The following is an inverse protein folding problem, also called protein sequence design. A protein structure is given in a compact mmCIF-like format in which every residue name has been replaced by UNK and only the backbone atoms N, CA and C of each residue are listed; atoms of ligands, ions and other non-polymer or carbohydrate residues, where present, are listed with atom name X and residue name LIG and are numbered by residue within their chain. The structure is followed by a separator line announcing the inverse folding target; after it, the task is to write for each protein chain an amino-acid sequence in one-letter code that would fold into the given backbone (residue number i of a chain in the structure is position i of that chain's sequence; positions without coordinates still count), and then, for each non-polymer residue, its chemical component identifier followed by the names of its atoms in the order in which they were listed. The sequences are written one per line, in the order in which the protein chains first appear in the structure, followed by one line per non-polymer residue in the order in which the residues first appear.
data_IF_603730540164
#
_entry.id   IF_603730540164
#
_cell.length_a   1.000
_cell.length_b   1.000
_cell.length_c   1.000
_cell.angle_alpha   90.00
_cell.angle_beta   90.00
_cell.angle_gamma   90.00
#
_symmetry.space_group_name_H-M   'P 1'
#
loop_
_entity.id
_entity.type
_entity.pdbx_description
1 polymer ?
#
# COMPACT_ATOMS: atom_id res chain seq x y z
N UNK A 1 11.61 -4.75 -16.44
CA UNK A 1 11.35 -3.38 -15.40
C UNK A 1 9.81 -3.68 -15.03
N UNK A 2 9.47 -3.54 -13.59
CA UNK A 2 7.99 -3.71 -13.65
C UNK A 2 6.91 -2.37 -13.83
N UNK A 3 7.45 -1.31 -14.65
CA UNK A 3 7.15 -0.38 -14.87
C UNK A 3 6.73 -0.83 -16.20
N UNK A 4 7.14 -2.21 -17.15
CA UNK A 4 6.52 -2.75 -18.45
C UNK A 4 4.89 -3.28 -18.05
N UNK A 5 5.00 -3.50 -16.48
CA UNK A 5 3.35 -4.27 -16.26
C UNK A 5 2.27 -3.13 -15.75
N UNK A 6 2.84 -2.03 -16.10
CA UNK A 6 1.48 -0.96 -15.54
C UNK A 6 1.91 -0.86 -14.01
N UNK A 7 2.82 -1.48 -13.32
CA UNK A 7 2.87 -0.85 -12.20
C UNK A 7 4.50 -0.28 -11.59
N UNK A 8 4.23 0.89 -10.47
CA UNK A 8 5.56 1.05 -10.02
C UNK A 8 5.33 0.88 -8.33
N UNK A 9 6.71 1.21 -8.04
CA UNK A 9 6.98 0.88 -6.29
C UNK A 9 7.27 2.33 -5.67
N UNK A 10 7.03 2.19 -4.86
CA UNK A 10 7.49 3.77 -3.70
C UNK A 10 7.36 3.48 -2.29
N UNK A 11 8.13 4.03 -1.79
CA UNK A 11 8.11 3.77 -0.63
C UNK A 11 7.40 5.22 0.77
N UNK A 12 6.71 5.14 1.81
CA UNK A 12 6.07 6.29 2.57
C UNK A 12 7.02 6.73 2.69
N UNK A 13 7.75 6.21 3.85
CA UNK A 13 9.34 7.11 4.45
C UNK A 13 10.47 6.20 3.94
N UNK A 14 11.08 7.72 3.72
CA UNK A 14 12.45 7.30 2.71
C UNK A 14 13.43 6.48 3.17
N UNK A 15 13.67 6.53 5.04
CA UNK A 15 14.64 6.31 5.84
C UNK A 15 14.50 4.68 6.31
N UNK A 16 15.74 3.92 6.05
CA UNK A 16 15.92 2.69 5.90
C UNK A 16 15.73 2.38 7.02
N UNK A 17 14.89 1.51 7.71
CA UNK A 17 14.31 0.91 9.00
C UNK A 17 14.32 -0.94 8.72
N UNK A 18 14.62 -1.39 9.69
CA UNK A 18 14.82 -2.40 9.48
C UNK A 18 13.97 -3.48 9.94
N UNK A 19 12.88 -3.08 10.41
CA UNK A 19 11.14 -3.31 10.12
C UNK A 19 10.20 -1.80 10.28
N UNK A 20 9.10 -2.17 9.30
CA UNK A 20 8.07 -1.08 9.54
C UNK A 20 7.30 -1.11 10.98
N UNK A 21 7.48 -1.45 11.45
CA UNK A 21 7.23 -0.93 12.76
C UNK A 21 8.44 -0.33 14.23
N UNK A 22 9.20 0.18 13.22
CA UNK A 22 9.92 0.80 13.98
C UNK A 22 10.08 2.84 13.39
N UNK A 23 9.05 3.05 12.47
CA UNK A 23 8.51 3.76 12.31
C UNK A 23 7.76 4.74 13.14
N UNK A 24 7.81 5.68 13.58
CA UNK A 24 6.70 6.24 14.77
C UNK A 24 5.61 6.50 13.59
N UNK A 25 4.26 7.10 14.17
CA UNK A 25 3.18 7.55 13.43
C UNK A 25 4.05 9.02 12.82
N UNK A 26 4.31 10.07 13.86
CA UNK A 26 5.16 11.14 13.69
C UNK A 26 5.94 10.88 12.30
N UNK A 27 7.07 10.25 12.06
CA UNK A 27 7.67 9.90 10.79
C UNK A 27 6.92 9.56 9.64
N UNK A 28 5.72 9.00 9.82
CA UNK A 28 4.81 8.65 8.92
C UNK A 28 4.09 9.90 8.48
N UNK A 29 3.54 10.87 9.60
CA UNK A 29 2.76 11.67 9.12
C UNK A 29 3.66 13.16 8.32
N UNK A 30 4.70 12.75 8.82
CA UNK A 30 5.94 13.96 8.45
C UNK A 30 6.62 13.24 6.55
N UNK A 31 6.04 12.19 6.24
CA UNK A 31 6.71 11.87 5.09
C UNK A 31 4.94 11.50 4.15
N UNK A 32 3.96 11.37 4.91
CA UNK A 32 2.94 11.87 4.18
C UNK A 32 2.84 12.41 3.09
N UNK A 33 3.12 14.09 3.42
CA UNK A 33 2.96 15.00 2.21
C UNK A 33 3.55 14.72 1.03
N UNK A 34 4.95 14.72 1.34
CA UNK A 34 5.41 14.19 -0.10
C UNK A 34 5.07 12.88 -1.20
N UNK A 35 4.56 12.22 -0.13
CA UNK A 35 4.04 10.73 -0.79
C UNK A 35 2.78 10.90 -1.41
N UNK A 36 1.97 11.66 -0.66
CA UNK A 36 0.36 12.39 -1.08
C UNK A 36 1.37 13.13 -2.73
N UNK A 37 1.60 14.06 -2.49
CA UNK A 37 2.65 14.80 -4.02
C UNK A 37 2.98 14.02 -4.62
N UNK A 38 3.53 13.08 -4.39
CA UNK A 38 3.82 11.86 -5.67
C UNK A 38 2.99 10.72 -5.93
N UNK A 39 1.74 10.74 -5.37
CA UNK A 39 0.30 10.25 -5.74
C UNK A 39 -0.67 10.46 -6.76
N UNK A 40 -0.81 12.38 -6.22
CA UNK A 40 -1.01 12.78 -6.89
C UNK A 40 -0.19 13.22 -8.42
N UNK A 41 0.86 13.30 -8.27
CA UNK A 41 1.64 13.74 -9.86
C UNK A 41 1.61 12.26 -10.42
N UNK A 42 1.53 11.43 -9.92
CA UNK A 42 1.73 10.25 -11.12
C UNK A 42 -0.11 9.53 -11.44
N UNK A 43 -1.23 10.21 -11.03
CA UNK A 43 -2.52 9.71 -10.84
C UNK A 43 -2.51 8.18 -10.62
N UNK A 44 -2.25 7.03 -10.31
CA UNK A 44 -2.56 5.93 -10.22
C UNK A 44 -3.89 5.77 -10.20
N UNK A 45 -4.64 4.45 -10.24
CA UNK A 45 -5.91 4.02 -10.75
C UNK A 45 -6.06 3.24 -9.22
N UNK A 46 -4.46 2.93 -8.16
CA UNK A 46 -4.64 1.97 -6.91
C UNK A 46 -3.43 2.23 -5.96
N UNK A 47 -3.77 2.42 -5.24
CA UNK A 47 -2.18 2.34 -4.52
C UNK A 47 -2.30 1.27 -3.68
N UNK A 48 -1.56 0.49 -3.12
CA UNK A 48 -1.25 -0.78 -2.69
C UNK A 48 -0.54 -0.27 -1.68
N UNK A 49 -0.44 -0.29 -0.24
CA UNK A 49 -0.26 -0.53 1.14
C UNK A 49 0.40 -1.92 1.88
N UNK A 50 1.28 -2.20 1.47
CA UNK A 50 2.02 -3.58 2.07
C UNK A 50 2.03 -3.25 3.40
N UNK A 51 1.01 -3.51 4.12
CA UNK A 51 0.63 -3.69 5.29
C UNK A 51 -0.27 -2.19 6.10
N UNK A 52 -0.58 -2.71 7.39
CA UNK A 52 -1.55 -2.14 7.96
C UNK A 52 -0.99 -0.96 8.39
N UNK A 53 0.31 -0.67 9.05
CA UNK A 53 0.88 0.19 9.88
C UNK A 53 1.23 1.79 8.78
N UNK A 54 1.07 1.76 7.62
CA UNK A 54 1.59 2.91 6.82
C UNK A 54 0.35 3.44 6.57
N UNK A 55 -0.96 2.97 5.89
CA UNK A 55 -2.09 3.02 5.85
C UNK A 55 -2.98 3.65 7.10
N UNK A 56 -2.74 3.03 8.13
CA UNK A 56 -3.18 3.79 9.33
C UNK A 56 -2.99 5.00 9.47
N UNK A 57 -1.31 5.21 9.79
CA UNK A 57 -0.78 6.38 9.91
C UNK A 57 -1.52 7.95 9.06
N UNK A 58 -1.69 7.03 8.16
CA UNK A 58 -2.15 8.28 6.60
C UNK A 58 -3.56 8.29 7.01
N UNK A 59 -3.98 7.59 7.02
CA UNK A 59 -5.77 7.69 6.95
C UNK A 59 -6.16 8.31 8.47
N UNK A 60 -5.28 7.72 9.56
CA UNK A 60 -5.68 8.19 11.18
C UNK A 60 -6.74 7.14 11.58
N UNK A 61 -6.50 6.03 10.73
CA UNK A 61 -7.62 4.87 11.45
C UNK A 61 -6.59 3.90 11.92
N UNK A 62 -7.23 3.25 13.32
CA UNK A 62 -6.60 2.26 13.99
C UNK A 62 -7.13 0.92 13.77
N UNK A 63 -8.57 1.09 13.31
CA UNK A 63 -8.79 -0.67 13.13
C UNK A 63 -9.50 -0.73 11.41
N UNK A 64 -8.54 -1.25 10.50
CA UNK A 64 -8.72 -1.11 9.16
C UNK A 64 -8.52 -2.63 8.57
N UNK A 65 -9.73 -3.48 7.59
CA UNK A 65 -9.44 -4.88 7.28
C UNK A 65 -7.96 -4.50 5.77
N UNK A 66 -8.03 -5.79 5.82
CA UNK A 66 -7.57 -6.22 4.41
C UNK A 66 -8.10 -6.23 3.20
N UNK A 67 -7.28 -5.61 2.13
CA UNK A 67 -8.05 -5.58 1.08
C UNK A 67 -8.34 -4.24 0.84
N UNK A 68 -9.69 -4.13 -0.23
CA UNK A 68 -10.07 -2.78 -0.38
C UNK A 68 -10.58 -1.75 0.72
N UNK A 69 -10.38 -0.24 0.55
CA UNK A 69 -10.54 0.46 1.37
C UNK A 69 -11.65 0.96 0.96
N UNK A 70 -12.85 1.78 1.79
CA UNK A 70 -13.48 2.73 1.69
C UNK A 70 -13.25 4.52 1.39
N UNK A 71 -12.42 4.75 1.64
CA UNK A 71 -11.46 5.77 1.48
C UNK A 71 -10.40 5.98 0.32
N UNK A 72 -10.26 6.45 -0.93
CA UNK A 72 -9.41 6.73 -1.94
C UNK A 72 -8.12 7.56 -1.03
N UNK A 73 -7.27 7.31 -1.72
CA UNK A 73 -6.22 8.47 -2.34
C UNK A 73 -5.80 9.47 -2.98
N UNK A 74 -6.21 10.26 -3.12
CA UNK A 74 -6.72 11.27 -4.38
C UNK A 74 -7.92 10.61 -4.67
N UNK A 75 -7.89 10.43 -6.38
CA UNK A 75 -8.57 9.70 -7.41
C UNK A 75 -8.14 8.28 -6.91
N UNK A 76 -7.09 7.56 -6.27
CA UNK A 76 -6.61 7.09 -6.79
C UNK A 76 -7.28 5.37 -5.32
N UNK A 77 -8.12 4.21 -5.85
CA UNK A 77 -8.56 3.49 -4.77
C UNK A 77 -7.10 2.52 -3.95
N UNK A 78 -7.55 2.49 -2.82
CA UNK A 78 -6.52 1.74 -1.84
C UNK A 78 -6.88 0.53 -1.36
N UNK A 79 -6.18 -0.12 -1.46
CA UNK A 79 -5.67 -1.62 -1.09
C UNK A 79 -4.31 -1.69 0.55
N UNK A 80 -4.84 -2.60 1.11
CA UNK A 80 -3.81 -2.76 2.19
C UNK A 80 -3.67 -4.50 2.11
N UNK A 81 -2.26 -4.36 1.78
CA UNK A 81 -2.00 -5.52 1.37
C UNK A 81 -1.04 -6.44 2.23
N UNK A 82 -1.08 -7.92 2.52
CA UNK A 82 -0.22 -8.28 3.30
C UNK A 82 1.74 -7.79 3.11
N UNK A 83 1.94 -7.68 3.92
CA UNK A 83 3.54 -7.57 3.78
C UNK A 83 4.18 -8.82 3.07
N UNK A 84 4.98 -8.64 1.61
CA UNK A 84 5.55 -9.77 1.51
C UNK A 84 6.69 -10.10 1.95
N UNK A 85 7.23 -9.56 2.88
CA UNK A 85 8.92 -9.58 3.59
C UNK A 85 8.88 -11.14 4.70
N UNK A 86 9.78 -12.17 4.32
CA UNK A 86 9.74 -12.95 4.95
C UNK A 86 9.84 -13.42 6.26
N UNK A 87 10.10 -11.99 7.02
CA UNK A 87 9.58 -11.64 8.25
C UNK A 87 8.36 -11.69 8.92
N UNK A 88 7.58 -11.27 7.65
CA UNK A 88 6.00 -12.19 7.85
C UNK A 88 5.93 -13.21 8.31
N UNK A 89 4.94 -13.49 9.83
CA UNK A 89 4.81 -14.84 9.89
C UNK A 89 3.20 -14.88 10.12
N UNK A 90 2.95 -14.18 9.91
CA UNK A 90 1.20 -13.98 9.99
C UNK A 90 0.42 -14.28 9.04
N UNK A 91 1.32 -14.72 7.30
CA UNK A 91 0.76 -15.11 6.47
C UNK A 91 1.16 -16.21 5.50
N UNK A 92 0.54 -17.13 4.76
CA UNK A 92 1.81 -17.94 4.02
C UNK A 92 1.34 -17.40 2.56
N UNK A 93 2.50 -17.79 2.16
CA UNK A 93 2.65 -18.03 0.70
C UNK A 93 1.44 -17.72 -0.75
N UNK A 94 0.39 -18.68 -0.36
CA UNK A 94 -1.12 -18.96 -1.02
C UNK A 94 -1.69 -17.58 -0.09
N UNK A 95 -1.47 -17.39 1.09
CA UNK A 95 -2.85 -16.27 1.46
C UNK A 95 -1.84 -15.31 0.88
N UNK A 96 -0.58 -14.90 0.81
CA UNK A 96 -0.10 -13.13 -0.09
C UNK A 96 -0.59 -14.09 -1.61
N UNK A 97 -0.35 -14.55 -2.00
CA UNK A 97 -1.09 -14.97 -3.53
C UNK A 97 -2.32 -14.61 -4.12
N UNK A 98 -3.05 -15.12 -2.42
CA UNK A 98 -4.70 -14.71 -3.04
C UNK A 98 -5.06 -13.28 -2.80
N UNK A 99 -4.36 -12.68 -2.01
CA UNK A 99 -4.62 -11.08 -1.67
C UNK A 99 -4.05 -10.24 -2.91
N UNK A 100 -3.22 -10.86 -3.12
CA UNK A 100 -2.44 -9.93 -4.05
C UNK A 100 -3.10 -10.13 -5.43
N UNK A 101 -3.72 -11.51 -5.95
CA UNK A 101 -4.65 -12.03 -7.18
C UNK A 101 -5.97 -11.14 -7.30
N UNK A 102 -6.58 -10.60 -5.69
CA UNK A 102 -8.09 -9.82 -5.49
C UNK A 102 -7.51 -8.46 -6.36
N UNK A 103 -6.66 -7.86 -6.00
CA UNK A 103 -6.10 -6.81 -6.72
C UNK A 103 -5.80 -6.69 -8.06
N UNK A 104 -5.21 -7.99 -8.41
CA UNK A 104 -4.80 -7.72 -9.94
C UNK A 104 -6.22 -7.95 -10.92
N UNK A 105 -6.88 -8.45 -10.67
CA UNK A 105 -8.65 -9.37 -11.05
C UNK A 105 -9.05 -7.74 -10.86
N UNK A 106 -9.22 -7.09 -9.85
CA UNK A 106 -9.54 -5.86 -9.84
C UNK A 106 -9.53 -4.69 -10.94
N UNK A 107 -7.95 -4.70 -11.32
CA UNK A 107 -7.44 -4.00 -11.94
C UNK A 107 -7.79 -4.01 -13.09
N UNK A 108 -7.94 -5.34 -13.64
CA UNK A 108 -8.07 -5.61 -15.01
C UNK A 108 -9.39 -5.65 -15.00
N UNK A 109 -10.39 -6.04 -14.47
CA UNK A 109 -11.88 -5.82 -14.21
C UNK A 109 -12.82 -4.59 -15.32
N UNK A 110 -11.68 -3.58 -14.83
CA UNK A 110 -12.43 -1.91 -15.50
C UNK A 110 -11.58 -1.94 -16.84
N UNK A 111 -11.04 -2.54 -17.49
CA UNK A 111 -10.98 -2.72 -18.83
C UNK A 111 -11.85 -3.41 -20.06
N UNK A 112 -12.87 -2.92 -19.72
CA UNK A 112 -14.30 -3.61 -20.34
C UNK A 112 -15.34 -2.74 -20.47
#
# INVERSE_FOLDING_TARGET
MILHYGCGLTAVVQRPTARADQLSAHEFAAAAVAFEQKIAGFAPRFVAFLGKAAYCALSAQRDIAWGPQPKTFGDAAVWVLPNPSGRNRAFTLEQLVDAYRQLYMTAGARLF
#
